data_IF_316075204326
#
_entry.id   IF_316075204326
#
_cell.length_a   1.000
_cell.length_b   1.000
_cell.length_c   1.000
_cell.angle_alpha   90.00
_cell.angle_beta   90.00
_cell.angle_gamma   90.00
#
_symmetry.space_group_name_H-M   'P 1'
#
loop_
_entity.id
_entity.type
_entity.pdbx_description
1 polymer ?
#
# COMPACT_ATOMS: atom_id res chain seq x y z
N UNK A 1 9.21 -8.72 16.81
CA UNK A 1 7.78 -8.66 15.83
C UNK A 1 7.14 -7.47 15.96
N UNK A 2 6.41 -7.10 15.14
CA UNK A 2 5.83 -5.87 14.70
C UNK A 2 5.06 -6.54 13.83
N UNK A 3 3.63 -6.72 14.32
CA UNK A 3 2.54 -6.86 13.31
C UNK A 3 1.76 -5.67 13.08
N UNK A 4 1.17 -5.36 12.17
CA UNK A 4 -0.11 -4.38 11.93
C UNK A 4 -1.17 -4.58 11.36
N UNK A 5 -2.44 -4.00 11.81
CA UNK A 5 -3.96 -3.94 11.18
C UNK A 5 -3.98 -2.30 10.31
N UNK A 6 -3.86 -2.21 9.08
CA UNK A 6 -4.34 -1.23 8.50
C UNK A 6 -5.42 -1.38 7.31
N UNK A 7 -6.66 -0.75 7.74
CA UNK A 7 -7.41 -0.52 7.57
C UNK A 7 -7.77 0.45 6.49
N UNK A 8 -8.73 0.64 5.36
CA UNK A 8 -8.97 2.28 5.12
C UNK A 8 -10.21 2.40 5.24
N UNK A 9 -10.36 3.49 6.26
CA UNK A 9 -11.69 4.14 6.76
C UNK A 9 -12.95 4.29 5.57
N UNK A 10 -13.50 3.36 5.20
CA UNK A 10 -14.21 3.07 3.83
C UNK A 10 -15.77 2.95 4.74
N UNK A 11 -15.64 2.90 5.90
CA UNK A 11 -16.90 1.91 6.55
C UNK A 11 -16.73 1.45 7.39
N UNK A 12 -17.73 0.53 8.56
CA UNK A 12 -16.91 -0.61 9.53
C UNK A 12 -16.53 -1.59 9.72
N UNK A 13 -15.62 -2.30 10.22
CA UNK A 13 -15.01 -3.67 9.44
C UNK A 13 -16.28 -4.78 9.29
N UNK A 14 -16.05 -5.19 8.09
CA UNK A 14 -16.89 -6.47 7.54
C UNK A 14 -15.53 -7.49 8.01
N UNK A 15 -16.65 -8.99 8.21
CA UNK A 15 -16.21 -10.04 8.53
C UNK A 15 -14.73 -10.18 8.21
N UNK A 16 -14.52 -10.65 7.13
CA UNK A 16 -12.94 -10.50 6.24
C UNK A 16 -11.96 -9.84 7.30
N UNK A 17 -12.54 -8.41 7.19
CA UNK A 17 -11.54 -7.71 7.74
C UNK A 17 -11.17 -7.89 8.96
N UNK A 18 -12.12 -8.33 9.74
CA UNK A 18 -11.62 -8.64 11.41
C UNK A 18 -11.19 -9.74 11.33
N UNK A 19 -11.30 -11.35 10.74
CA UNK A 19 -10.33 -11.90 10.79
C UNK A 19 -9.16 -11.54 10.20
N UNK A 20 -8.72 -10.80 9.28
CA UNK A 20 -7.24 -10.31 9.41
C UNK A 20 -6.71 -9.53 10.51
N UNK A 21 -7.87 -8.62 11.48
CA UNK A 21 -7.26 -7.95 12.03
C UNK A 21 -6.85 -9.29 13.78
N UNK A 22 -7.72 -10.23 13.86
CA UNK A 22 -7.58 -11.35 14.68
C UNK A 22 -6.07 -12.14 14.58
N UNK A 23 -6.64 -12.35 13.26
CA UNK A 23 -4.97 -13.14 12.47
C UNK A 23 -2.97 -12.40 12.93
N UNK A 24 -3.40 -10.86 12.71
CA UNK A 24 -2.17 -10.52 12.55
C UNK A 24 -1.80 -10.02 13.99
N UNK A 25 -2.86 -10.00 15.36
CA UNK A 25 -2.60 -9.55 16.43
C UNK A 25 -2.82 -10.88 17.11
N UNK A 26 -3.30 -11.99 16.95
CA UNK A 26 -2.96 -13.30 17.70
C UNK A 26 -1.08 -13.49 17.37
N UNK A 27 -0.80 -13.47 15.77
CA UNK A 27 0.67 -13.72 15.46
C UNK A 27 1.35 -12.52 16.44
N UNK A 28 1.21 -11.99 16.38
CA UNK A 28 2.38 -10.58 17.10
C UNK A 28 2.33 -10.55 18.96
N UNK A 29 1.11 -11.22 19.01
CA UNK A 29 1.09 -12.01 20.54
C UNK A 29 1.66 -13.34 20.54
N UNK A 30 1.78 -14.24 19.97
CA UNK A 30 2.32 -15.38 19.82
C UNK A 30 3.96 -15.01 20.08
N UNK A 31 4.19 -14.40 19.61
CA UNK A 31 5.89 -13.52 19.40
C UNK A 31 6.38 -12.75 20.48
N UNK A 32 5.35 -11.94 21.11
CA UNK A 32 5.30 -11.58 22.33
C UNK A 32 5.82 -10.17 22.06
N UNK A 33 5.40 -9.49 20.70
CA UNK A 33 5.78 -8.91 19.91
C UNK A 33 4.69 -8.05 20.02
N UNK A 34 4.84 -6.30 19.23
CA UNK A 34 3.74 -5.44 19.14
C UNK A 34 3.08 -5.55 18.10
N UNK A 35 1.37 -4.98 18.42
CA UNK A 35 0.64 -5.44 16.97
C UNK A 35 -0.07 -3.37 16.81
N UNK A 36 0.38 -3.22 16.34
CA UNK A 36 -0.23 -1.23 15.58
C UNK A 36 -0.92 -1.71 14.82
N UNK A 37 -1.71 -0.30 14.54
CA UNK A 37 -2.87 0.05 14.20
C UNK A 37 -2.60 1.38 13.11
N UNK A 38 -2.86 0.88 11.93
CA UNK A 38 -2.77 1.98 11.10
C UNK A 38 -4.20 2.34 10.21
N UNK A 39 -4.47 3.85 9.70
CA UNK A 39 -5.46 4.08 9.05
C UNK A 39 -4.81 4.55 7.68
N UNK A 40 -5.71 3.39 6.60
CA UNK A 40 -4.93 4.01 5.29
C UNK A 40 -6.23 4.78 4.49
N UNK A 41 -5.93 6.29 4.54
CA UNK A 41 -6.62 7.16 4.58
C UNK A 41 -5.87 7.92 3.66
N UNK A 42 -5.91 7.77 2.26
CA UNK A 42 -5.10 8.46 1.24
C UNK A 42 -6.43 8.75 0.01
N UNK A 43 -7.46 8.06 0.57
CA UNK A 43 -8.47 8.11 -0.85
C UNK A 43 -9.63 8.89 -0.33
N UNK A 44 -9.75 10.33 -0.57
CA UNK A 44 -10.99 11.19 0.26
C UNK A 44 -12.34 10.76 -0.40
N UNK A 45 -12.22 10.64 -1.68
CA UNK A 45 -13.30 9.85 -2.13
C UNK A 45 -14.23 8.89 -1.73
N UNK A 46 -13.96 7.80 -1.16
CA UNK A 46 -14.10 6.37 -0.28
C UNK A 46 -13.99 6.86 1.27
N UNK A 47 -13.50 7.32 1.81
CA UNK A 47 -13.54 7.88 2.84
C UNK A 47 -15.15 8.09 3.64
N UNK A 48 -15.12 7.67 4.92
CA UNK A 48 -16.08 7.71 5.71
C UNK A 48 -15.20 8.68 7.19
N UNK A 49 -16.19 9.56 7.53
CA UNK A 49 -15.43 10.50 8.61
C UNK A 49 -15.35 10.02 9.86
N UNK A 50 -17.00 9.15 9.71
CA UNK A 50 -17.02 8.27 11.11
C UNK A 50 -16.56 7.14 11.17
N UNK A 51 -15.64 6.58 10.03
CA UNK A 51 -15.32 5.03 10.00
C UNK A 51 -13.70 5.08 11.09
N UNK A 52 -13.19 5.81 11.11
CA UNK A 52 -11.82 5.62 11.95
C UNK A 52 -12.54 5.10 13.21
N UNK A 53 -13.28 5.93 14.03
CA UNK A 53 -13.79 6.00 15.08
C UNK A 53 -14.88 4.41 15.17
N UNK A 54 -15.27 4.10 14.36
CA UNK A 54 -16.27 3.11 14.30
C UNK A 54 -15.27 1.75 14.33
N UNK A 55 -14.07 1.74 14.04
CA UNK A 55 -13.09 1.13 13.61
C UNK A 55 -12.44 0.37 14.86
N UNK A 56 -11.92 1.33 15.38
CA UNK A 56 -11.56 1.54 16.95
C UNK A 56 -12.37 0.87 17.49
N UNK A 57 -13.84 1.10 18.14
CA UNK A 57 -14.60 0.87 19.01
C UNK A 57 -14.96 -1.19 18.33
N UNK A 58 -15.16 -1.32 17.29
CA UNK A 58 -15.19 -2.60 16.72
C UNK A 58 -13.84 -3.47 16.98
N UNK A 59 -12.41 -3.19 17.18
CA UNK A 59 -11.70 -3.68 17.49
C UNK A 59 -11.36 -3.64 18.97
N UNK A 60 -11.55 -2.94 19.73
CA UNK A 60 -11.67 -3.10 21.74
C UNK A 60 -12.82 -3.99 21.72
N UNK A 61 -14.19 -3.64 21.41
CA UNK A 61 -15.20 -4.61 21.31
C UNK A 61 -14.67 -6.41 21.39
N UNK A 62 -13.99 -6.32 20.24
CA UNK A 62 -13.51 -7.86 20.26
C UNK A 62 -11.61 -8.05 20.93
N UNK A 63 -11.98 -7.24 21.88
CA UNK A 63 -10.29 -7.65 22.57
C UNK A 63 -9.27 -7.48 21.87
N UNK A 64 -9.31 -6.57 20.71
CA UNK A 64 -7.92 -6.48 19.76
C UNK A 64 -7.62 -4.82 20.06
N UNK A 65 -6.53 -4.72 21.11
CA UNK A 65 -5.96 -3.61 21.65
C UNK A 65 -4.63 -3.35 21.07
N UNK A 66 -4.13 -2.47 20.50
CA UNK A 66 -3.16 -1.50 19.32
C UNK A 66 -2.11 -1.27 20.31
N UNK A 67 -1.02 -1.87 20.57
CA UNK A 67 0.55 -0.73 21.05
C UNK A 67 0.66 0.45 20.51
N UNK A 68 0.96 1.59 21.29
CA UNK A 68 1.43 2.65 20.52
C UNK A 68 0.34 3.42 20.13
N UNK A 69 0.46 4.62 19.54
CA UNK A 69 -0.52 5.79 18.73
C UNK A 69 -0.63 5.01 17.67
N UNK A 70 -1.89 5.69 16.93
CA UNK A 70 -2.25 5.16 15.65
C UNK A 70 -1.83 6.30 14.55
N UNK A 71 -1.19 5.51 13.01
CA UNK A 71 -0.37 6.07 12.59
C UNK A 71 -2.22 6.25 11.56
N UNK A 72 -1.99 7.47 11.28
CA UNK A 72 -2.74 7.98 9.74
C UNK A 72 -1.81 8.12 8.82
N UNK A 73 -2.40 7.72 7.61
CA UNK A 73 -1.70 7.88 6.52
C UNK A 73 -1.57 9.23 5.41
N UNK A 74 -2.82 9.90 5.59
CA UNK A 74 -3.05 11.31 5.56
C UNK A 74 -1.47 12.35 6.16
N UNK A 75 -1.25 11.83 7.35
CA UNK A 75 -0.52 12.58 7.94
C UNK A 75 1.02 12.70 7.63
N UNK A 76 1.21 11.41 6.65
CA UNK A 76 2.41 10.92 6.00
C UNK A 76 2.83 11.24 4.65
N UNK A 77 2.32 12.43 4.38
CA UNK A 77 2.39 13.04 2.56
C UNK A 77 3.72 13.64 2.36
N UNK A 78 4.50 14.20 3.09
CA UNK A 78 6.20 14.47 2.64
C UNK A 78 7.03 13.00 2.95
N UNK A 79 6.64 12.00 3.70
CA UNK A 79 7.33 10.44 3.40
C UNK A 79 7.42 9.87 2.20
N UNK A 80 5.74 10.20 1.82
CA UNK A 80 5.43 9.30 0.34
C UNK A 80 6.40 10.69 -0.55
N UNK A 81 6.31 12.05 -0.75
CA UNK A 81 7.13 12.52 -1.60
C UNK A 81 8.46 12.59 -1.80
N UNK A 82 8.79 12.18 -0.44
CA UNK A 82 10.74 12.09 -0.24
C UNK A 82 10.84 10.90 -0.72
N UNK A 83 10.35 9.91 -1.19
CA UNK A 83 10.25 8.34 -0.94
C UNK A 83 10.01 8.49 -3.02
N UNK A 84 8.77 9.15 -3.03
CA UNK A 84 9.27 9.27 -4.63
C UNK A 84 10.19 9.92 -5.36
N UNK A 85 10.88 11.40 -4.91
CA UNK A 85 12.29 11.66 -5.09
C UNK A 85 13.67 10.77 -5.14
N UNK A 86 13.51 9.85 -3.92
CA UNK A 86 14.23 9.04 -4.01
C UNK A 86 14.39 8.19 -5.06
N UNK A 87 13.16 7.34 -5.19
CA UNK A 87 13.28 6.16 -6.33
C UNK A 87 13.08 7.36 -7.87
N UNK A 88 13.13 8.42 -8.09
CA UNK A 88 13.37 9.13 -9.01
C UNK A 88 14.61 9.04 -9.30
N UNK A 89 15.60 9.47 -8.65
CA UNK A 89 17.06 9.58 -8.37
C UNK A 89 17.55 8.20 -8.65
N UNK A 90 17.09 7.30 -8.66
CA UNK A 90 17.26 5.65 -8.63
C UNK A 90 16.96 5.60 -10.26
N UNK A 91 16.70 6.20 -10.87
CA UNK A 91 15.92 5.68 -12.27
C UNK A 91 14.79 4.58 -12.04
N UNK A 92 13.83 4.40 -11.21
CA UNK A 92 12.53 3.51 -10.69
C UNK A 92 11.61 4.12 -11.71
N UNK A 93 11.68 5.41 -11.61
CA UNK A 93 9.87 6.06 -11.50
C UNK A 93 9.61 6.95 -13.31
N UNK A 94 8.78 6.21 -14.02
CA UNK A 94 8.47 7.23 -15.38
C UNK A 94 7.12 7.70 -15.12
N UNK A 95 6.52 8.78 -16.51
CA UNK A 95 5.15 9.11 -16.41
C UNK A 95 4.43 7.83 -17.29
N UNK A 96 2.59 8.30 -16.73
CA UNK A 96 2.55 7.38 -17.81
C UNK A 96 1.05 8.09 -18.10
N UNK A 97 0.91 8.09 -19.53
CA UNK A 97 -0.30 9.02 -19.90
C UNK A 97 -1.44 7.66 -20.32
N UNK A 98 -1.41 6.54 -20.49
CA UNK A 98 -2.78 5.20 -20.36
C UNK A 98 -3.75 5.54 -19.98
N UNK A 99 -4.98 5.44 -20.39
CA UNK A 99 -6.18 5.44 -19.33
C UNK A 99 -6.50 4.26 -18.49
N UNK A 100 -7.23 3.92 -18.10
CA UNK A 100 -7.58 2.54 -17.51
C UNK A 100 -7.71 1.49 -17.97
N UNK A 101 -8.83 2.06 -19.71
CA UNK A 101 -9.45 1.46 -20.23
C UNK A 101 -8.29 0.82 -21.25
N UNK A 102 -6.73 1.36 -21.46
CA UNK A 102 -5.77 1.26 -22.55
C UNK A 102 -4.72 0.26 -21.41
N UNK A 103 -4.86 -0.01 -20.01
CA UNK A 103 -4.17 -0.82 -19.17
C UNK A 103 -4.14 -1.86 -19.82
N UNK A 104 -3.43 -2.64 -19.18
CA UNK A 104 -3.85 -4.33 -19.46
C UNK A 104 -3.45 -4.70 -17.70
N UNK A 105 -3.87 -5.47 -17.65
CA UNK A 105 -4.04 -6.59 -16.12
C UNK A 105 -2.32 -6.31 -15.61
N UNK A 106 -1.20 -6.84 -16.29
CA UNK A 106 -0.39 -6.86 -16.02
C UNK A 106 0.61 -5.98 -17.20
N UNK A 107 1.09 -4.76 -16.77
CA UNK A 107 1.40 -3.69 -17.54
C UNK A 107 3.15 -3.77 -17.43
N UNK A 108 3.02 -3.75 -18.91
CA UNK A 108 4.43 -4.55 -19.60
C UNK A 108 5.86 -3.37 -19.83
N UNK A 109 5.29 -1.87 -19.18
CA UNK A 109 6.45 -0.59 -18.94
C UNK A 109 6.40 0.03 -20.73
N UNK A 110 5.02 -0.36 -20.92
CA UNK A 110 4.18 0.10 -22.30
C UNK A 110 5.04 2.21 -22.63
N UNK A 111 4.72 2.41 -21.42
CA UNK A 111 4.86 4.30 -21.76
C UNK A 111 6.37 4.89 -20.90
N UNK A 112 6.81 3.52 -20.40
CA UNK A 112 9.05 3.62 -20.34
C UNK A 112 9.42 3.91 -21.34
N UNK A 113 9.13 3.19 -22.71
CA UNK A 113 10.20 3.32 -24.24
C UNK A 113 9.58 4.61 -25.37
N UNK A 114 7.35 5.18 -24.60
CA UNK A 114 7.02 5.54 -25.56
C UNK A 114 7.13 7.10 -25.30
N UNK A 115 8.68 7.78 -26.32
CA UNK A 115 8.11 9.29 -25.95
C UNK A 115 7.43 10.10 -26.61
N UNK A 116 6.50 9.84 -27.08
CA UNK A 116 5.24 10.39 -27.64
C UNK A 116 4.27 10.79 -26.97
N UNK A 117 4.03 10.52 -25.41
CA UNK A 117 3.20 10.68 -24.36
C UNK A 117 2.74 11.95 -24.85
N UNK A 118 1.86 12.36 -24.28
CA UNK A 118 1.55 14.02 -23.92
C UNK A 118 1.56 13.63 -22.37
N UNK A 119 2.27 14.45 -21.89
CA UNK A 119 2.47 15.03 -20.22
C UNK A 119 2.19 16.03 -20.21
N UNK A 120 1.74 17.20 -21.10
CA UNK A 120 1.14 18.19 -20.77
C UNK A 120 -0.54 18.16 -19.75
N UNK A 121 -0.80 16.71 -20.09
CA UNK A 121 -1.87 16.53 -19.32
C UNK A 121 -1.64 15.65 -18.20
N UNK A 122 -2.81 15.47 -17.36
CA UNK A 122 -2.82 14.96 -16.00
C UNK A 122 -1.97 13.62 -16.42
N UNK A 123 -1.07 13.10 -15.72
CA UNK A 123 -0.42 11.36 -15.87
C UNK A 123 -0.29 11.28 -14.75
N UNK A 124 -0.29 9.75 -14.46
CA UNK A 124 0.22 8.54 -13.27
C UNK A 124 1.87 8.86 -13.23
N UNK A 125 2.82 8.52 -12.36
CA UNK A 125 3.75 8.15 -12.15
C UNK A 125 4.12 6.64 -11.96
N UNK A 126 4.73 5.78 -12.88
CA UNK A 126 4.68 4.32 -11.94
C UNK A 126 6.31 3.94 -11.80
N UNK A 127 6.04 2.91 -11.03
CA UNK A 127 7.66 2.19 -10.35
C UNK A 127 7.79 1.53 -11.75
N UNK A 128 9.19 1.67 -11.83
CA UNK A 128 9.56 0.63 -13.15
C UNK A 128 10.28 -0.94 -12.15
N UNK A 129 9.83 -1.77 -12.30
CA UNK A 129 10.43 -3.19 -11.73
C UNK A 129 11.37 -3.73 -12.86
N UNK A 130 12.79 -3.88 -12.26
CA UNK A 130 13.83 -4.33 -12.89
C UNK A 130 14.49 -5.59 -12.75
N UNK A 131 13.92 -5.81 -11.68
CA UNK A 131 13.86 -7.91 -11.16
C UNK A 131 13.03 -8.67 -11.62
N UNK A 132 13.55 -9.20 -12.44
CA UNK A 132 12.83 -10.18 -13.23
C UNK A 132 12.48 -10.87 -12.72
N UNK A 133 12.21 -11.45 -11.65
CA UNK A 133 11.20 -12.50 -10.42
C UNK A 133 12.05 -11.74 -8.83
N UNK A 134 11.14 -12.17 -8.05
CA UNK A 134 10.74 -11.79 -6.76
C UNK A 134 10.51 -13.52 -6.29
N UNK A 135 11.18 -13.27 -4.86
CA UNK A 135 11.01 -14.97 -4.19
C UNK A 135 10.48 -14.20 -2.84
N UNK A 136 9.36 -14.22 -2.09
CA UNK A 136 9.32 -14.59 -0.55
C UNK A 136 8.60 -15.97 0.08
N UNK A 137 9.18 -15.73 1.30
CA UNK A 137 8.68 -16.85 2.03
C UNK A 137 7.50 -16.19 3.43
N UNK A 138 6.40 -16.45 2.47
CA UNK A 138 5.41 -16.41 3.36
C UNK A 138 5.16 -17.25 4.69
N UNK A 139 5.14 -16.95 5.56
CA UNK A 139 4.72 -17.67 6.52
C UNK A 139 3.34 -18.81 6.93
N UNK A 140 2.34 -18.52 5.76
CA UNK A 140 1.08 -19.21 5.64
C UNK A 140 1.15 -20.32 3.91
N UNK A 141 1.63 -19.16 3.61
CA UNK A 141 1.52 -19.99 2.14
C UNK A 141 3.02 -20.68 1.78
N UNK A 142 3.95 -20.10 2.48
CA UNK A 142 4.81 -20.82 1.96
C UNK A 142 5.85 -20.04 1.09
N UNK A 143 6.81 -20.73 0.22
CA UNK A 143 7.52 -19.69 -0.82
C UNK A 143 6.48 -19.13 -1.79
N UNK A 144 6.13 -17.84 -2.24
CA UNK A 144 5.50 -17.36 -2.95
C UNK A 144 6.57 -16.34 -4.15
N UNK A 145 6.11 -16.95 -5.87
CA UNK A 145 7.20 -16.19 -6.66
C UNK A 145 6.62 -15.72 -7.44
N UNK A 146 6.81 -14.52 -8.04
CA UNK A 146 6.39 -13.72 -9.51
C UNK A 146 7.32 -13.72 -10.04
N UNK A 147 7.28 -13.25 -11.67
CA UNK A 147 7.77 -13.29 -12.46
C UNK A 147 7.21 -11.79 -13.24
N UNK A 148 8.05 -11.00 -13.56
CA UNK A 148 7.95 -9.69 -14.24
C UNK A 148 7.40 -9.93 -15.65
N UNK A 149 6.36 -8.88 -16.00
CA UNK A 149 5.75 -9.19 -16.74
C UNK A 149 4.98 -10.98 -17.51
N UNK A 150 4.73 -11.38 -16.22
CA UNK A 150 4.06 -12.67 -16.44
C UNK A 150 3.30 -12.42 -15.16
N UNK A 151 3.55 -12.15 -13.87
CA UNK A 151 2.45 -12.44 -12.84
C UNK A 151 2.34 -10.79 -12.20
N UNK A 152 3.08 -9.93 -12.53
CA UNK A 152 3.15 -8.64 -12.06
C UNK A 152 3.89 -7.56 -13.19
N UNK A 153 3.52 -6.58 -12.87
CA UNK A 153 3.75 -5.68 -13.56
C UNK A 153 4.30 -4.04 -13.31
N UNK A 154 4.70 -3.65 -13.95
CA UNK A 154 4.86 -1.92 -13.42
C UNK A 154 3.51 -1.20 -13.04
N UNK A 155 3.21 -1.00 -11.57
CA UNK A 155 2.36 -0.34 -10.99
C UNK A 155 2.72 1.31 -10.64
N UNK A 156 1.32 1.59 -10.30
CA UNK A 156 1.15 3.69 -10.26
C UNK A 156 1.61 3.66 -9.09
N UNK A 157 2.77 4.45 -8.70
CA UNK A 157 2.96 5.00 -7.35
C UNK A 157 2.58 6.37 -7.10
N UNK A 158 1.82 7.24 -8.04
CA UNK A 158 1.30 8.60 -7.95
C UNK A 158 -0.18 8.46 -9.06
N UNK A 159 -1.36 8.68 -8.45
CA UNK A 159 -2.08 8.92 -9.44
C UNK A 159 -2.33 9.74 -10.04
N UNK A 160 -2.89 9.71 -11.61
CA UNK A 160 -3.77 11.25 -12.36
C UNK A 160 -4.52 12.48 -11.47
N UNK A 161 -4.66 11.64 -10.38
CA UNK A 161 -5.41 12.99 -9.47
C UNK A 161 -4.41 13.28 -8.35
N UNK A 162 -3.64 13.14 -8.82
CA UNK A 162 -2.41 13.53 -7.58
C UNK A 162 -2.19 12.57 -6.05
N UNK A 163 -3.15 11.70 -5.87
CA UNK A 163 -3.00 11.26 -5.01
C UNK A 163 -1.93 9.93 -4.76
N UNK A 164 -1.14 9.73 -3.92
CA UNK A 164 -0.20 8.74 -3.50
C UNK A 164 -0.95 7.32 -3.28
N UNK A 165 -0.15 6.23 -4.30
CA UNK A 165 -0.98 4.84 -4.63
C UNK A 165 -0.48 3.94 -3.18
N UNK A 166 -1.75 3.43 -2.66
CA UNK A 166 -1.48 2.51 -1.91
C UNK A 166 -0.46 1.63 -1.64
N UNK A 167 0.54 1.33 -3.02
CA UNK A 167 1.69 0.44 -3.09
C UNK A 167 2.78 1.45 -2.68
N UNK A 168 2.85 2.40 -3.01
CA UNK A 168 3.70 3.09 -2.16
C UNK A 168 3.93 3.34 -0.70
N UNK A 169 2.36 3.53 -0.41
CA UNK A 169 2.64 4.55 0.74
C UNK A 169 2.54 3.31 2.23
N UNK A 170 1.88 1.85 1.81
CA UNK A 170 2.08 0.91 2.39
C UNK A 170 3.46 0.25 3.09
N UNK A 171 4.30 0.10 1.73
CA UNK A 171 5.38 0.19 2.17
C UNK A 171 6.36 1.28 2.83
N UNK A 172 6.50 2.22 2.32
CA UNK A 172 6.86 3.38 3.19
C UNK A 172 6.37 3.41 4.62
N UNK A 173 5.36 3.07 4.63
CA UNK A 173 4.45 3.08 6.29
C UNK A 173 5.04 2.22 6.99
N UNK A 174 5.11 0.72 6.54
CA UNK A 174 5.75 -0.47 6.87
C UNK A 174 7.11 -0.34 7.33
N UNK A 175 8.13 0.28 6.44
CA UNK A 175 9.33 0.32 6.50
C UNK A 175 9.08 1.23 7.82
N UNK A 176 8.66 2.35 7.86
CA UNK A 176 8.55 3.55 8.88
C UNK A 176 8.29 2.79 10.20
N UNK A 177 7.14 2.19 10.52
CA UNK A 177 6.88 1.06 11.54
C UNK A 177 7.66 0.16 11.98
N UNK A 178 8.47 -0.28 10.90
CA UNK A 178 9.36 -1.09 11.40
C UNK A 178 8.79 -2.91 11.68
N UNK A 179 7.33 -2.85 10.47
CA UNK A 179 6.45 -3.98 10.62
C UNK A 179 7.55 -5.24 9.91
N UNK A 180 7.35 -6.49 10.53
CA UNK A 180 8.57 -7.53 10.42
C UNK A 180 7.34 -8.60 9.27
#
# INVERSE_FOLDING_TARGET
YIGRFAPSPSGPLHFGSLVAAVASYLDARSHQGSWLLRIDDLDPARELSTAPAEIMDQLLQHGLVWDGDILFQSSRLASYQQARNQLTADNRLYPCSCSRKDTPRIYAGHCLTNSLQDLSQPHAIRFHIKEPKFEIHDRLLGSIRWRQQLDMGDFIVLRKDGLNAYQLAVVVDDIYQGIT
#
